data_IF_918961074201
#
_entry.id   IF_918961074201
#
_cell.length_a   1.000
_cell.length_b   1.000
_cell.length_c   1.000
_cell.angle_alpha   90.00
_cell.angle_beta   90.00
_cell.angle_gamma   90.00
#
_symmetry.space_group_name_H-M   'P 1'
#
loop_
_entity.id
_entity.type
_entity.pdbx_description
1 polymer ?
#
# COMPACT_ATOMS: atom_id res chain seq x y z
N UNK A 1 13.77 -42.61 -10.69
CA UNK A 1 13.69 -42.10 -9.12
C UNK A 1 12.99 -40.84 -8.96
N UNK A 2 12.01 -40.64 -8.60
CA UNK A 2 11.32 -39.17 -8.68
C UNK A 2 11.71 -38.66 -7.34
N UNK A 3 12.15 -37.63 -7.23
CA UNK A 3 12.95 -37.03 -6.05
C UNK A 3 11.94 -36.59 -5.10
N UNK A 4 12.08 -37.16 -4.00
CA UNK A 4 11.55 -36.50 -2.62
C UNK A 4 11.67 -35.07 -2.76
N UNK A 5 10.71 -34.80 -2.68
CA UNK A 5 9.99 -33.06 -2.30
C UNK A 5 10.21 -32.87 -1.03
N UNK A 6 11.24 -32.70 -0.27
CA UNK A 6 11.45 -32.04 0.80
C UNK A 6 10.47 -30.62 1.26
N UNK A 7 9.30 -31.01 1.97
CA UNK A 7 8.11 -30.48 2.08
C UNK A 7 8.93 -30.08 3.70
N UNK A 8 9.42 -28.41 3.39
CA UNK A 8 9.94 -27.80 4.50
C UNK A 8 8.67 -27.71 5.37
N UNK A 9 8.12 -28.44 6.08
CA UNK A 9 7.56 -28.31 7.68
C UNK A 9 7.96 -26.95 8.24
N UNK A 10 7.46 -25.62 7.59
CA UNK A 10 7.46 -24.32 8.49
C UNK A 10 6.67 -24.34 9.59
N UNK A 11 7.56 -24.54 11.06
CA UNK A 11 7.25 -24.84 12.01
C UNK A 11 6.34 -23.96 12.65
N UNK A 12 6.59 -22.59 12.30
CA UNK A 12 5.76 -21.46 12.66
C UNK A 12 4.10 -22.07 12.20
N UNK A 13 3.47 -22.60 11.14
CA UNK A 13 2.16 -23.28 10.71
C UNK A 13 1.85 -23.90 11.88
N UNK A 14 2.55 -24.62 12.55
CA UNK A 14 1.52 -25.75 13.71
C UNK A 14 0.88 -25.50 14.84
N UNK A 15 1.08 -24.23 15.12
CA UNK A 15 0.19 -23.38 16.27
C UNK A 15 -0.70 -22.38 16.26
N UNK A 16 -1.23 -22.09 14.83
CA UNK A 16 -1.25 -20.51 14.58
C UNK A 16 -3.06 -20.87 14.87
N UNK A 17 -3.91 -20.03 15.85
CA UNK A 17 -5.07 -20.36 16.22
C UNK A 17 -6.22 -19.73 14.53
N UNK A 18 -7.19 -20.55 13.89
CA UNK A 18 -7.72 -20.17 13.54
C UNK A 18 -8.54 -18.98 13.50
N UNK A 19 -8.65 -18.52 11.98
CA UNK A 19 -9.22 -17.28 11.85
C UNK A 19 -10.58 -17.57 12.27
N UNK A 20 -11.03 -16.30 12.65
CA UNK A 20 -12.61 -16.11 13.20
C UNK A 20 -13.24 -15.26 11.84
N UNK A 21 -14.69 -15.81 12.17
CA UNK A 21 -15.70 -15.09 10.66
C UNK A 21 -16.01 -13.89 11.74
N UNK A 22 -15.56 -12.65 10.55
CA UNK A 22 -15.26 -11.04 10.91
C UNK A 22 -16.34 -10.55 9.91
N UNK A 23 -16.66 -11.16 9.23
CA UNK A 23 -17.88 -10.15 7.60
C UNK A 23 -18.79 -11.05 7.22
N UNK A 24 -20.28 -10.83 7.60
CA UNK A 24 -21.29 -11.34 6.55
C UNK A 24 -21.78 -10.89 5.68
N UNK A 25 -21.68 -11.57 4.25
CA UNK A 25 -22.31 -11.15 3.24
C UNK A 25 -23.60 -11.12 2.97
N UNK A 26 -24.53 -10.44 3.24
CA UNK A 26 -25.70 -11.28 3.00
C UNK A 26 -26.66 -10.88 1.97
N UNK A 27 -27.55 -11.36 1.09
CA UNK A 27 -28.58 -11.40 0.10
C UNK A 27 -29.90 -11.32 0.59
N UNK A 28 -30.42 -10.16 1.24
CA UNK A 28 -31.74 -10.29 1.69
C UNK A 28 -31.36 -10.88 3.16
N UNK A 29 -31.89 -11.62 3.82
CA UNK A 29 -32.25 -12.15 5.39
C UNK A 29 -30.99 -13.49 5.47
N UNK A 30 -30.43 -13.48 3.94
CA UNK A 30 -29.66 -15.16 3.75
C UNK A 30 -27.68 -14.63 3.90
N UNK A 31 -27.31 -15.63 4.28
CA UNK A 31 -25.70 -15.09 4.43
C UNK A 31 -25.19 -15.85 3.01
N UNK A 32 -24.99 -15.21 2.05
CA UNK A 32 -24.17 -15.15 1.05
C UNK A 32 -22.74 -15.51 0.80
N UNK A 33 -21.71 -14.78 1.64
CA UNK A 33 -20.44 -14.97 1.75
C UNK A 33 -20.21 -14.65 3.43
N UNK A 34 -19.03 -15.84 3.49
CA UNK A 34 -18.55 -15.35 4.91
C UNK A 34 -17.09 -14.50 4.54
N UNK A 35 -16.54 -13.71 5.51
CA UNK A 35 -15.09 -13.67 5.76
C UNK A 35 -14.28 -13.89 6.80
N UNK A 36 -13.03 -14.70 6.70
CA UNK A 36 -12.50 -15.02 8.19
C UNK A 36 -11.32 -14.16 7.81
N UNK A 37 -10.79 -14.26 9.32
CA UNK A 37 -9.36 -12.91 9.27
C UNK A 37 -8.95 -13.01 10.90
N UNK A 38 -7.79 -12.51 11.48
CA UNK A 38 -7.66 -11.79 12.89
C UNK A 38 -7.63 -10.58 12.55
N UNK A 39 -7.84 -9.85 13.98
CA UNK A 39 -7.76 -8.68 14.34
C UNK A 39 -7.33 -8.34 15.60
N UNK A 40 -6.30 -7.58 16.03
CA UNK A 40 -5.46 -7.16 17.33
C UNK A 40 -6.04 -5.98 17.38
N UNK A 41 -7.03 -5.35 18.62
CA UNK A 41 -6.66 -3.83 18.83
C UNK A 41 -6.11 -3.86 20.03
N UNK A 42 -4.61 -2.97 19.67
CA UNK A 42 -3.61 -2.52 21.21
C UNK A 42 -3.54 -1.04 21.61
N UNK A 43 -3.47 -1.04 23.07
CA UNK A 43 -3.58 0.01 23.81
C UNK A 43 -2.29 0.91 23.44
N UNK A 44 -2.14 1.81 23.97
CA UNK A 44 -0.41 2.73 23.28
C UNK A 44 0.44 2.10 23.74
N UNK A 45 0.40 1.71 25.22
CA UNK A 45 1.68 0.99 25.64
C UNK A 45 1.67 -0.85 25.19
N UNK A 46 1.00 -1.20 24.04
CA UNK A 46 1.24 -2.30 23.73
C UNK A 46 0.46 -3.41 23.98
N UNK A 47 -0.45 -3.33 25.40
CA UNK A 47 -0.86 -4.54 25.64
C UNK A 47 -2.41 -4.28 24.49
N UNK A 48 -2.83 -5.94 24.52
CA UNK A 48 -3.64 -6.17 24.00
C UNK A 48 -5.03 -5.92 24.30
N UNK A 49 -5.69 -5.22 23.80
CA UNK A 49 -7.14 -4.90 24.53
C UNK A 49 -8.29 -5.73 23.90
N UNK A 50 -8.53 -5.88 22.64
CA UNK A 50 -9.26 -6.97 21.94
C UNK A 50 -8.48 -7.93 20.99
N UNK A 51 -8.66 -8.83 20.87
CA UNK A 51 -8.56 -9.91 19.19
C UNK A 51 -9.32 -10.75 18.86
N UNK A 52 -9.07 -10.96 17.79
CA UNK A 52 -9.80 -12.69 17.59
C UNK A 52 -9.25 -13.50 16.43
N UNK A 53 -9.00 -14.32 16.39
CA UNK A 53 -8.38 -15.48 15.71
C UNK A 53 -6.78 -15.65 16.47
N UNK A 54 -5.66 -15.57 15.34
CA UNK A 54 -4.66 -15.46 15.52
C UNK A 54 -3.85 -14.12 15.89
N UNK A 55 -3.62 -13.20 16.96
CA UNK A 55 -3.20 -11.84 17.14
C UNK A 55 -1.51 -12.06 17.00
N UNK A 56 -1.09 -13.43 16.65
CA UNK A 56 0.10 -13.14 16.23
C UNK A 56 0.45 -13.84 15.16
N UNK A 57 -0.92 -13.37 13.74
CA UNK A 57 -0.18 -13.97 12.42
C UNK A 57 0.75 -12.99 11.99
N UNK A 58 1.21 -13.48 11.46
CA UNK A 58 2.84 -12.65 10.50
C UNK A 58 2.07 -12.58 9.33
N UNK A 59 1.71 -10.76 8.93
CA UNK A 59 1.63 -10.70 7.98
C UNK A 59 2.41 -9.92 6.89
N UNK A 60 2.18 -9.56 5.69
CA UNK A 60 2.45 -8.32 5.14
C UNK A 60 1.57 -7.26 5.27
N UNK A 61 1.71 -5.80 5.58
CA UNK A 61 0.32 -4.66 5.56
C UNK A 61 0.73 -4.30 4.50
N UNK A 62 1.68 -4.41 3.72
CA UNK A 62 0.90 -4.27 2.44
C UNK A 62 1.09 -2.16 2.41
N UNK A 63 0.35 -1.71 1.35
CA UNK A 63 -0.20 -0.34 1.39
C UNK A 63 -1.06 0.55 2.81
N UNK A 64 -1.25 -0.78 3.78
CA UNK A 64 -2.02 0.03 4.85
C UNK A 64 -0.61 0.80 5.56
N UNK A 65 0.42 0.15 5.76
CA UNK A 65 1.61 0.76 6.29
C UNK A 65 1.85 1.96 5.94
N UNK A 66 1.79 2.58 4.51
CA UNK A 66 1.95 4.07 3.87
C UNK A 66 2.17 5.35 5.14
N UNK A 67 0.25 5.34 5.83
CA UNK A 67 -0.07 6.42 6.58
C UNK A 67 1.73 6.47 7.85
N UNK A 68 2.03 5.52 8.00
CA UNK A 68 2.98 5.40 9.42
C UNK A 68 4.40 5.43 8.58
N UNK A 69 4.68 5.36 7.38
CA UNK A 69 5.50 5.25 6.77
C UNK A 69 5.49 7.04 6.71
N UNK A 70 4.73 7.47 6.38
CA UNK A 70 4.47 9.06 5.96
C UNK A 70 4.83 9.60 6.99
N UNK A 71 4.70 8.86 8.69
CA UNK A 71 4.81 10.18 9.73
C UNK A 71 5.96 10.66 9.46
N UNK A 72 7.29 9.93 9.06
CA UNK A 72 8.49 10.46 8.92
C UNK A 72 8.38 11.92 7.93
N UNK A 73 7.97 12.45 7.11
CA UNK A 73 7.59 13.51 6.61
C UNK A 73 7.39 14.49 7.55
N UNK A 74 6.53 14.16 8.50
CA UNK A 74 6.57 15.21 9.55
C UNK A 74 7.21 15.44 10.74
N UNK A 75 7.74 14.24 11.41
CA UNK A 75 8.75 13.90 12.44
C UNK A 75 9.60 14.13 12.02
N UNK A 76 10.73 14.30 11.19
CA UNK A 76 11.76 14.89 10.41
C UNK A 76 11.58 16.42 10.43
N UNK A 77 10.41 17.09 10.18
CA UNK A 77 10.63 18.40 9.69
C UNK A 77 10.69 18.84 8.16
N UNK A 78 10.48 17.66 7.56
CA UNK A 78 10.71 17.48 6.16
C UNK A 78 9.69 18.56 5.30
N UNK A 79 8.38 18.41 6.15
CA UNK A 79 7.05 18.92 5.51
C UNK A 79 7.31 19.79 5.28
N UNK A 80 7.78 20.81 6.81
CA UNK A 80 7.75 22.19 6.37
C UNK A 80 8.98 22.57 5.83
N UNK A 81 9.94 21.76 5.89
CA UNK A 81 11.77 22.46 5.27
C UNK A 81 11.18 22.42 4.14
N UNK A 82 10.47 21.37 3.12
CA UNK A 82 10.04 21.46 1.66
C UNK A 82 8.96 21.86 1.26
N UNK A 83 8.25 22.77 2.01
CA UNK A 83 6.67 23.71 2.05
C UNK A 83 6.05 22.25 1.96
N UNK A 84 5.56 21.37 2.15
CA UNK A 84 4.44 20.03 1.30
C UNK A 84 3.82 20.55 2.10
N UNK A 85 2.01 20.42 1.11
CA UNK A 85 0.56 20.73 1.23
C UNK A 85 0.04 19.23 1.78
N UNK A 86 -1.01 19.40 1.76
CA UNK A 86 -2.29 18.15 2.06
C UNK A 86 -2.19 16.75 1.13
N UNK A 87 -2.07 17.43 -0.54
CA UNK A 87 -2.14 17.12 -1.40
C UNK A 87 -0.71 15.85 -1.28
N UNK A 88 0.23 16.38 -1.14
CA UNK A 88 1.56 15.73 -0.97
C UNK A 88 1.73 14.65 0.09
N UNK A 89 1.43 14.90 1.34
CA UNK A 89 0.95 13.76 2.32
C UNK A 89 -0.41 12.99 2.03
N UNK A 90 -1.44 13.26 1.13
CA UNK A 90 -2.66 12.64 0.64
C UNK A 90 -1.72 11.26 -0.45
N UNK A 91 -1.05 11.71 -1.35
CA UNK A 91 -0.20 11.20 -2.12
C UNK A 91 0.91 10.29 -1.65
N UNK A 92 1.33 10.68 -0.68
CA UNK A 92 2.82 9.80 0.39
C UNK A 92 1.52 8.70 0.94
N UNK A 93 0.77 9.15 1.16
CA UNK A 93 -0.69 7.87 2.38
C UNK A 93 -1.09 7.00 1.03
N UNK A 94 -1.26 7.37 -0.13
CA UNK A 94 -1.88 6.78 -0.95
C UNK A 94 -1.63 5.49 -1.96
N UNK A 95 -2.54 4.69 -2.36
CA UNK A 95 -2.49 4.14 -3.46
C UNK A 95 -3.47 4.30 -4.73
N UNK A 96 -2.45 5.34 -5.37
CA UNK A 96 -3.55 6.10 -6.25
C UNK A 96 -3.72 5.51 -7.64
N UNK A 97 -4.55 5.74 -8.28
CA UNK A 97 -5.02 5.65 -9.77
C UNK A 97 -4.26 5.87 -11.05
N UNK A 98 -3.35 6.89 -10.59
CA UNK A 98 -2.79 7.40 -11.65
C UNK A 98 -3.35 8.31 -12.99
N UNK A 99 -4.33 8.69 -12.46
CA UNK A 99 -5.46 10.04 -13.61
C UNK A 99 -4.37 11.26 -13.22
N UNK A 100 -4.47 12.00 -14.04
CA UNK A 100 -3.84 13.38 -14.86
C UNK A 100 -3.34 13.97 -14.03
N UNK A 101 -4.36 14.52 -13.21
CA UNK A 101 -3.82 15.03 -11.62
C UNK A 101 -3.50 14.09 -10.59
N UNK A 102 -3.16 12.92 -10.37
CA UNK A 102 -1.99 12.30 -9.20
C UNK A 102 -0.73 12.73 -10.09
N UNK A 103 -0.53 12.20 -11.52
CA UNK A 103 0.49 12.11 -12.36
C UNK A 103 1.53 13.77 -11.96
N UNK A 104 0.39 14.42 -12.39
CA UNK A 104 1.32 16.32 -12.64
C UNK A 104 1.53 16.09 -11.10
N UNK A 105 0.93 16.29 -9.91
CA UNK A 105 1.21 16.25 -8.35
C UNK A 105 2.43 15.56 -8.44
N UNK A 106 2.44 13.91 -8.27
CA UNK A 106 3.80 13.64 -8.94
C UNK A 106 5.23 13.97 -9.33
N UNK A 107 4.43 14.49 -10.31
CA UNK A 107 5.89 14.85 -11.47
C UNK A 107 6.26 16.22 -10.71
N UNK A 108 5.17 17.14 -10.59
CA UNK A 108 5.75 18.18 -9.95
C UNK A 108 6.43 18.16 -8.75
N UNK A 109 6.35 17.33 -7.78
CA UNK A 109 6.62 17.28 -6.34
C UNK A 109 8.31 16.53 -6.63
N UNK A 110 8.33 15.98 -7.30
CA UNK A 110 9.79 15.44 -8.02
C UNK A 110 10.53 16.74 -8.57
N UNK A 111 9.91 17.53 -9.52
CA UNK A 111 10.75 18.56 -10.12
C UNK A 111 10.97 19.70 -8.70
N UNK A 112 10.36 20.01 -8.01
CA UNK A 112 10.71 20.78 -6.58
C UNK A 112 11.51 19.99 -5.88
N UNK A 113 11.97 18.89 -5.31
CA UNK A 113 12.73 17.67 -5.27
C UNK A 113 14.41 17.86 -6.31
N UNK A 114 14.46 18.35 -7.13
CA UNK A 114 15.46 18.40 -7.88
C UNK A 114 15.37 17.12 -8.63
N UNK A 115 14.69 15.98 -8.57
CA UNK A 115 14.72 14.52 -8.77
C UNK A 115 13.82 14.21 -9.97
N UNK A 116 14.19 13.23 -10.82
CA UNK A 116 13.43 12.48 -11.76
C UNK A 116 12.43 11.45 -11.34
N UNK A 117 11.80 10.29 -12.20
CA UNK A 117 10.99 9.58 -12.31
C UNK A 117 12.03 8.27 -12.10
N UNK A 118 13.18 8.69 -12.63
CA UNK A 118 14.50 7.65 -12.32
C UNK A 118 15.01 7.30 -10.96
N UNK A 119 14.75 8.48 -10.16
CA UNK A 119 15.03 8.67 -8.64
C UNK A 119 13.94 7.73 -7.93
N UNK A 120 12.78 7.01 -8.39
CA UNK A 120 11.99 6.45 -7.96
C UNK A 120 12.33 5.15 -7.72
N UNK A 121 12.30 3.97 -6.38
CA UNK A 121 12.40 2.61 -6.83
C UNK A 121 11.32 1.95 -7.20
N UNK A 122 10.09 2.56 -7.30
CA UNK A 122 8.63 1.85 -7.82
C UNK A 122 9.05 1.64 -9.15
N UNK A 123 8.05 -0.05 -10.02
CA UNK A 123 8.27 -0.09 -11.41
C UNK A 123 7.93 0.85 -12.15
N UNK A 124 7.56 0.52 -13.13
CA UNK A 124 7.14 1.26 -14.52
C UNK A 124 6.18 0.57 -14.18
N UNK A 125 4.65 1.19 -14.67
CA UNK A 125 3.51 0.51 -15.18
C UNK A 125 2.67 1.53 -16.12
N UNK A 126 1.39 1.17 -16.00
CA UNK A 126 -0.07 1.91 -16.94
C UNK A 126 -0.35 2.74 -15.67
N UNK A 127 -1.13 3.61 -15.83
CA UNK A 127 -2.38 3.95 -15.04
C UNK A 127 -3.53 2.79 -14.97
N UNK A 128 -3.71 3.06 -12.94
CA UNK A 128 -5.23 1.66 -12.80
C UNK A 128 -6.27 2.42 -13.67
N UNK A 129 -6.54 3.90 -13.79
CA UNK A 129 -7.76 4.14 -14.30
C UNK A 129 -7.60 3.84 -15.72
N UNK A 130 -8.27 2.89 -16.44
CA UNK A 130 -8.69 2.14 -17.93
C UNK A 130 -8.62 3.69 -18.87
N UNK A 131 -9.09 5.00 -18.88
CA UNK A 131 -9.64 6.09 -19.77
C UNK A 131 -7.68 6.92 -19.50
N UNK A 132 -7.34 6.87 -18.56
CA UNK A 132 -5.83 7.18 -18.58
C UNK A 132 -4.62 6.09 -19.35
N UNK A 133 -5.38 5.39 -18.96
CA UNK A 133 -4.15 4.25 -19.99
C UNK A 133 -4.90 4.01 -21.28
N UNK A 134 -6.01 4.05 -21.69
CA UNK A 134 -6.51 3.95 -23.08
C UNK A 134 -5.58 4.95 -23.85
N UNK A 135 -5.71 6.17 -23.17
CA UNK A 135 -4.99 7.81 -24.14
C UNK A 135 -3.85 7.45 -24.21
N UNK A 136 -2.67 7.09 -23.38
CA UNK A 136 -1.27 6.69 -23.04
C UNK A 136 -1.07 5.44 -24.23
N UNK A 137 -1.92 4.83 -24.09
CA UNK A 137 -1.86 3.65 -25.60
C UNK A 137 -1.85 3.86 -27.13
N UNK A 138 -2.99 4.93 -27.28
CA UNK A 138 -2.76 5.70 -28.53
C UNK A 138 -2.36 6.66 -28.74
N UNK A 139 -1.22 6.96 -27.78
CA UNK A 139 -0.22 8.06 -28.21
C UNK A 139 1.09 6.85 -28.58
N UNK A 140 1.35 5.62 -28.09
CA UNK A 140 2.24 5.30 -28.05
C UNK A 140 3.16 5.78 -26.76
N UNK A 141 2.81 6.18 -26.09
CA UNK A 141 3.59 6.36 -24.55
C UNK A 141 3.94 5.28 -24.00
N UNK A 142 5.33 4.84 -23.38
CA UNK A 142 5.57 3.60 -22.45
C UNK A 142 5.05 4.23 -21.26
N UNK A 143 5.62 2.61 -20.70
CA UNK A 143 5.15 2.59 -19.40
C UNK A 143 6.46 3.59 -18.44
N UNK A 144 5.60 4.19 -17.23
CA UNK A 144 6.60 5.34 -16.71
C UNK A 144 6.19 5.15 -15.51
N UNK A 145 7.24 5.18 -14.31
CA UNK A 145 7.37 4.83 -12.70
C UNK A 145 6.04 6.25 -11.83
N UNK A 146 6.21 7.29 -12.54
CA UNK A 146 5.29 8.18 -11.91
C UNK A 146 3.78 7.73 -12.46
N UNK A 147 3.24 6.53 -12.87
CA UNK A 147 2.18 6.31 -13.40
C UNK A 147 1.92 4.61 -11.99
N UNK A 148 3.16 4.56 -11.61
CA UNK A 148 3.01 3.42 -10.68
C UNK A 148 2.48 3.91 -9.37
N UNK A 149 1.36 2.97 -9.10
CA UNK A 149 0.26 3.66 -8.05
C UNK A 149 0.89 4.04 -6.38
N UNK A 150 2.06 3.74 -6.00
CA UNK A 150 2.93 4.34 -4.90
C UNK A 150 4.30 5.62 -5.03
N UNK A 151 3.93 6.12 -6.41
CA UNK A 151 5.26 6.88 -6.82
C UNK A 151 5.40 8.07 -5.98
N UNK A 152 3.59 8.45 -5.54
CA UNK A 152 3.71 9.42 -4.76
C UNK A 152 4.33 9.27 -3.09
N UNK A 153 4.36 8.23 -2.23
CA UNK A 153 4.77 7.03 -1.60
C UNK A 153 6.56 7.26 -2.14
N UNK A 154 6.88 6.56 -2.79
CA UNK A 154 8.63 6.94 -3.58
C UNK A 154 8.56 8.57 -3.44
N UNK A 155 8.38 9.46 -3.97
CA UNK A 155 8.55 11.32 -3.61
C UNK A 155 8.62 11.67 -2.58
N UNK A 156 7.75 11.27 -1.63
CA UNK A 156 7.84 11.16 0.06
C UNK A 156 9.10 10.60 0.89
N UNK A 157 9.63 9.51 0.24
CA UNK A 157 10.75 8.68 0.56
C UNK A 157 12.07 9.69 0.12
N UNK A 158 11.95 10.43 -0.89
CA UNK A 158 13.22 11.60 -1.54
C UNK A 158 13.04 12.93 -0.53
N UNK A 159 11.85 13.08 -0.18
CA UNK A 159 11.90 14.43 0.79
C UNK A 159 12.57 14.25 2.14
#
# INVERSE_FOLDING_TARGET
MPGEHDKLENPIMNNLLPPSPLVNVTRGDEIESLHYGHYAVAAPDGSIVEGSGDIHFVTYPRSALKPIQALQLITSGAADAYGLEDTHLSLACSSHWAEPFHVDAVSAWLADLSCTEDDLICGRDYPYDEAAKEALLKQNVDRSRVFHNCSGKHAGFLT
#
